data_IF_906702146608
#
_entry.id   IF_906702146608
#
_cell.length_a   1.000
_cell.length_b   1.000
_cell.length_c   1.000
_cell.angle_alpha   90.00
_cell.angle_beta   90.00
_cell.angle_gamma   90.00
#
_symmetry.space_group_name_H-M   'P 1'
#
loop_
_entity.id
_entity.type
_entity.pdbx_description
1 polymer ?
#
# COMPACT_ATOMS: atom_id res chain seq x y z
N UNK A 1 -4.13 -9.54 -12.98
CA UNK A 1 -5.44 -8.91 -12.49
C UNK A 1 -5.96 -7.32 -12.93
N UNK A 2 -6.68 -7.51 -13.78
CA UNK A 2 -6.67 -6.14 -14.82
C UNK A 2 -6.98 -4.85 -14.06
N UNK A 3 -5.95 -4.27 -14.93
CA UNK A 3 -5.79 -2.57 -14.77
C UNK A 3 -7.04 -2.05 -14.16
N UNK A 4 -8.15 -2.52 -14.67
CA UNK A 4 -9.62 -1.44 -14.93
C UNK A 4 -9.74 -1.66 -12.62
N UNK A 5 -10.15 -3.32 -12.45
CA UNK A 5 -10.12 -3.40 -11.32
C UNK A 5 -9.34 -2.95 -10.44
N UNK A 6 -7.58 -2.46 -10.32
CA UNK A 6 -6.88 -2.06 -9.69
C UNK A 6 -7.11 -0.29 -9.44
N UNK A 7 -7.51 -0.12 -10.31
CA UNK A 7 -7.73 1.62 -10.75
C UNK A 7 -9.25 1.78 -9.83
N UNK A 8 -10.54 1.15 -9.66
CA UNK A 8 -11.65 1.05 -8.95
C UNK A 8 -11.27 0.88 -7.13
N UNK A 9 -10.34 -0.17 -6.89
CA UNK A 9 -11.06 -0.60 -5.96
C UNK A 9 -9.32 -0.52 -5.58
N UNK A 10 -8.04 0.56 -5.76
CA UNK A 10 -7.34 1.15 -5.15
C UNK A 10 -7.75 2.45 -4.30
N UNK A 11 -7.80 2.90 -3.38
CA UNK A 11 -7.65 3.99 -2.37
C UNK A 11 -6.84 5.04 -2.84
N UNK A 12 -6.75 6.23 -3.52
CA UNK A 12 -6.22 7.19 -3.61
C UNK A 12 -5.11 7.73 -2.60
N UNK A 13 -4.64 7.78 -1.58
CA UNK A 13 -3.73 8.38 -0.51
C UNK A 13 -2.45 9.11 -1.66
N UNK A 14 -2.30 8.78 -2.88
CA UNK A 14 -0.62 9.80 -3.43
C UNK A 14 -1.62 10.27 -4.46
N UNK A 15 -2.12 11.99 -4.47
CA UNK A 15 -3.37 12.12 -5.43
C UNK A 15 -1.98 12.54 -6.97
N UNK A 16 -1.29 12.88 -6.59
CA UNK A 16 -0.14 13.33 -7.04
C UNK A 16 0.73 12.02 -8.31
N UNK A 17 0.00 11.03 -7.96
CA UNK A 17 0.41 9.52 -8.48
C UNK A 17 -0.66 8.79 -9.17
N UNK A 18 -0.11 8.24 -10.33
CA UNK A 18 -0.81 7.25 -11.28
C UNK A 18 -0.67 5.63 -11.22
N UNK A 19 -1.68 5.02 -11.65
CA UNK A 19 -0.51 3.20 -11.36
C UNK A 19 -0.96 3.08 -13.02
N UNK A 20 0.20 2.54 -13.08
CA UNK A 20 0.29 1.61 -14.71
C UNK A 20 1.15 0.33 -14.60
N UNK A 21 1.41 -0.27 -15.61
CA UNK A 21 1.80 -1.46 -16.20
C UNK A 21 3.66 -0.67 -15.58
N UNK A 22 4.44 -1.71 -14.82
CA UNK A 22 5.77 -1.49 -14.08
C UNK A 22 6.57 -2.51 -15.41
N UNK A 23 7.72 -1.98 -16.18
CA UNK A 23 8.69 -2.65 -16.76
C UNK A 23 9.78 -3.83 -15.94
N UNK A 24 9.53 -3.64 -14.63
CA UNK A 24 10.05 -4.53 -13.80
C UNK A 24 9.35 -5.38 -13.31
N UNK A 25 8.05 -5.27 -12.63
CA UNK A 25 7.52 -6.78 -12.01
C UNK A 25 5.62 -5.64 -12.02
N UNK A 26 4.59 -6.50 -12.31
CA UNK A 26 3.33 -6.14 -11.63
C UNK A 26 2.97 -4.42 -12.63
N UNK A 27 2.85 -3.99 -11.26
CA UNK A 27 2.27 -2.32 -11.37
C UNK A 27 3.21 -1.37 -10.98
N UNK A 28 3.39 -0.02 -11.25
CA UNK A 28 4.09 0.88 -10.90
C UNK A 28 3.27 2.30 -10.43
N UNK A 29 3.50 2.77 -9.49
CA UNK A 29 3.11 4.22 -8.76
C UNK A 29 4.40 4.99 -9.75
N UNK A 30 3.84 6.34 -10.83
CA UNK A 30 4.41 7.14 -11.65
C UNK A 30 3.55 8.61 -11.08
N UNK A 31 4.39 9.12 -11.37
CA UNK A 31 3.85 10.97 -11.37
C UNK A 31 3.61 11.52 -12.29
N UNK A 32 2.48 12.32 -12.11
CA UNK A 32 1.18 13.03 -12.79
C UNK A 32 1.87 14.41 -13.64
N UNK A 33 2.87 14.51 -11.98
CA UNK A 33 3.22 16.17 -12.46
C UNK A 33 4.60 16.21 -11.48
N UNK A 34 5.21 17.34 -11.95
CA UNK A 34 7.16 17.25 -11.34
C UNK A 34 6.76 17.01 -10.15
N UNK A 35 7.61 16.69 -9.26
CA UNK A 35 7.04 16.77 -7.39
C UNK A 35 8.59 16.93 -6.89
N UNK A 36 8.44 17.82 -5.71
CA UNK A 36 10.00 18.63 -5.24
C UNK A 36 10.25 18.00 -4.37
N UNK A 37 11.52 18.18 -3.83
CA UNK A 37 12.27 16.67 -3.35
C UNK A 37 11.51 17.86 -1.95
N UNK A 38 11.69 16.71 -1.28
CA UNK A 38 10.85 17.10 0.02
C UNK A 38 9.37 17.13 0.27
N UNK A 39 8.41 17.41 -0.64
CA UNK A 39 7.36 17.27 -0.85
C UNK A 39 6.93 15.89 -0.30
N UNK A 40 5.48 15.90 0.67
CA UNK A 40 5.32 15.20 1.50
C UNK A 40 3.74 14.35 0.38
N UNK A 41 4.14 13.38 -0.09
CA UNK A 41 3.58 12.32 -1.05
C UNK A 41 2.07 12.28 -0.52
N UNK A 42 2.05 11.52 1.13
CA UNK A 42 1.16 10.94 1.72
C UNK A 42 1.31 10.68 3.04
N UNK A 43 0.98 10.87 4.18
CA UNK A 43 0.09 10.44 5.45
C UNK A 43 0.33 8.89 5.39
N UNK A 44 0.91 7.97 6.16
CA UNK A 44 0.40 6.18 6.75
C UNK A 44 -0.45 6.74 7.92
N UNK A 45 -1.72 6.43 7.58
CA UNK A 45 -2.75 6.27 8.39
C UNK A 45 -3.34 4.79 8.72
N UNK A 46 -3.83 4.24 9.58
CA UNK A 46 -4.35 3.32 10.19
C UNK A 46 -4.72 3.17 11.46
N UNK A 47 -4.71 1.56 11.77
CA UNK A 47 -4.57 1.37 13.20
C UNK A 47 -3.18 0.63 13.40
N UNK A 48 -3.30 0.71 14.74
CA UNK A 48 -1.77 0.13 15.27
C UNK A 48 -2.20 -1.08 15.89
N UNK A 49 -2.26 -2.41 15.53
CA UNK A 49 -2.12 -3.53 16.13
C UNK A 49 -1.36 -4.41 16.47
N UNK A 50 -1.13 -5.66 16.81
CA UNK A 50 -0.24 -6.62 17.49
C UNK A 50 0.04 -7.37 15.86
N UNK A 51 1.29 -7.66 16.01
CA UNK A 51 1.22 -8.87 14.81
C UNK A 51 0.53 -10.01 14.77
N UNK A 52 0.28 -11.23 16.31
CA UNK A 52 -1.16 -11.80 16.79
C UNK A 52 -1.99 -11.95 16.41
N UNK A 53 -2.79 -10.63 16.38
CA UNK A 53 -3.96 -9.83 16.10
C UNK A 53 -4.64 -9.54 14.55
N UNK A 54 -3.15 -9.63 13.91
CA UNK A 54 -2.98 -8.71 12.76
C UNK A 54 -3.33 -10.51 12.21
N UNK A 55 -2.79 -11.66 12.30
CA UNK A 55 -3.11 -12.59 11.89
C UNK A 55 -4.28 -13.60 12.21
N UNK A 56 -4.88 -13.18 13.44
CA UNK A 56 -6.23 -13.66 13.91
C UNK A 56 -7.03 -13.28 13.28
N UNK A 57 -7.36 -11.54 12.54
CA UNK A 57 -8.36 -10.99 12.03
C UNK A 57 -8.08 -11.71 10.36
N UNK A 58 -6.91 -12.53 9.93
CA UNK A 58 -6.48 -12.26 8.82
C UNK A 58 -7.11 -13.89 8.43
N UNK A 59 -7.09 -14.80 9.16
CA UNK A 59 -6.93 -15.61 9.29
C UNK A 59 -8.78 -16.18 9.37
N UNK A 60 -9.16 -15.34 10.45
CA UNK A 60 -10.86 -15.08 10.58
C UNK A 60 -11.65 -15.09 9.32
N UNK A 61 -10.52 -14.05 8.39
CA UNK A 61 -11.86 -13.24 7.23
C UNK A 61 -11.37 -14.13 5.76
N UNK A 62 -10.13 -14.72 5.50
CA UNK A 62 -9.56 -15.23 4.28
C UNK A 62 -10.41 -16.35 3.77
N UNK A 63 -11.46 -17.31 4.98
CA UNK A 63 -12.09 -18.17 3.66
C UNK A 63 -13.31 -17.27 3.77
N UNK A 64 -13.92 -16.19 4.01
CA UNK A 64 -15.27 -15.56 3.71
C UNK A 64 -14.95 -14.25 2.62
N UNK A 65 -12.83 -13.78 1.75
CA UNK A 65 -12.79 -13.26 0.94
C UNK A 65 -13.12 -13.85 -0.07
N UNK A 66 -14.14 -13.50 -1.51
CA UNK A 66 -13.91 -14.48 -2.57
C UNK A 66 -12.49 -13.68 -3.76
N UNK A 67 -12.44 -14.23 -4.30
CA UNK A 67 -11.88 -13.59 -5.69
C UNK A 67 -12.72 -12.67 -5.98
N UNK A 68 -12.01 -11.47 -7.09
CA UNK A 68 -10.42 -11.57 -6.82
C UNK A 68 -10.06 -10.12 -5.81
N UNK A 69 -10.77 -10.17 -4.27
CA UNK A 69 -10.38 -9.13 -3.55
C UNK A 69 -10.05 -10.30 -2.13
N UNK A 70 -9.55 -11.51 -2.41
CA UNK A 70 -8.82 -12.39 -1.24
C UNK A 70 -7.25 -12.03 -1.39
N UNK A 71 -6.97 -10.95 -2.10
CA UNK A 71 -5.56 -10.42 -2.95
C UNK A 71 -5.67 -8.81 -2.34
N UNK A 72 -6.74 -8.52 -1.50
CA UNK A 72 -6.83 -6.72 -1.72
C UNK A 72 -7.13 -6.11 -0.46
N UNK A 73 -7.65 -6.97 0.17
CA UNK A 73 -8.06 -7.02 1.46
C UNK A 73 -7.00 -7.82 2.55
N UNK A 74 -6.55 -6.78 3.57
CA UNK A 74 -5.33 -6.82 4.56
C UNK A 74 -4.13 -7.15 3.77
N UNK A 75 -3.97 -6.52 2.67
CA UNK A 75 -2.35 -6.14 2.09
C UNK A 75 -1.20 -5.20 2.64
N UNK A 76 -2.25 -4.52 3.00
CA UNK A 76 -1.31 -3.18 3.44
C UNK A 76 -1.23 -2.84 5.10
N UNK A 77 -0.04 -2.96 5.02
CA UNK A 77 0.65 -3.12 6.64
C UNK A 77 2.11 -2.74 6.71
N UNK A 78 3.22 -1.59 7.81
CA UNK A 78 4.06 -1.14 7.71
C UNK A 78 4.82 -2.22 9.38
N UNK A 79 5.65 -2.10 9.66
CA UNK A 79 5.85 -2.62 10.94
C UNK A 79 6.43 -2.17 11.45
N UNK A 80 6.26 -1.27 12.32
CA UNK A 80 6.48 -0.01 13.24
C UNK A 80 8.04 -0.60 14.20
N UNK A 81 7.51 -1.72 14.42
CA UNK A 81 8.33 -2.41 15.39
C UNK A 81 8.35 -4.24 15.62
N UNK A 82 8.77 -4.59 16.54
CA UNK A 82 8.99 -6.12 16.55
C UNK A 82 7.36 -6.77 16.93
N UNK A 83 6.60 -5.61 17.43
CA UNK A 83 5.39 -6.19 17.99
C UNK A 83 4.37 -5.56 17.59
N UNK A 84 4.20 -4.44 17.07
CA UNK A 84 3.16 -4.05 16.57
C UNK A 84 3.34 -3.41 14.55
N UNK A 85 1.95 -3.46 13.93
CA UNK A 85 1.77 -2.83 12.87
C UNK A 85 0.81 -2.40 12.87
N UNK A 86 1.36 -0.99 11.80
CA UNK A 86 0.29 0.23 10.99
C UNK A 86 -0.21 -0.74 9.98
N UNK A 87 -1.34 -1.21 10.44
CA UNK A 87 -2.29 -1.16 9.18
C UNK A 87 -3.37 -1.40 8.94
N UNK A 88 -3.69 -1.20 7.32
CA UNK A 88 -5.01 -0.60 6.79
C UNK A 88 -5.50 -1.64 5.94
N UNK A 89 -6.98 -1.69 5.63
CA UNK A 89 -7.47 -3.06 5.12
C UNK A 89 -7.93 -2.85 3.89
N UNK A 90 -7.89 -1.94 3.66
CA UNK A 90 -7.89 -1.98 1.98
C UNK A 90 -6.64 -1.46 1.31
N UNK A 91 -6.48 -1.71 0.44
CA UNK A 91 -5.10 -1.38 -0.55
C UNK A 91 -4.99 0.42 -1.16
N UNK A 92 -4.09 0.59 -1.12
CA UNK A 92 -3.75 2.20 -1.12
C UNK A 92 -2.90 1.86 -2.59
N UNK A 93 -2.29 3.51 -3.23
CA UNK A 93 -1.42 3.65 -4.37
C UNK A 93 0.12 3.42 -4.01
N UNK A 94 0.34 3.77 -2.55
CA UNK A 94 1.37 3.52 -1.50
C UNK A 94 1.95 2.16 -1.84
N UNK A 95 1.26 0.93 -1.97
CA UNK A 95 1.65 -0.76 -2.29
C UNK A 95 1.55 -0.59 -3.50
N UNK A 96 1.90 0.33 -4.24
CA UNK A 96 2.39 0.24 -5.33
C UNK A 96 3.79 1.18 -6.00
N UNK A 97 4.34 1.56 -4.75
CA UNK A 97 5.58 1.85 -5.07
C UNK A 97 6.51 1.03 -4.74
N UNK A 98 7.23 0.47 -5.81
CA UNK A 98 7.93 -0.72 -5.90
C UNK A 98 9.56 -0.62 -5.19
N UNK A 99 10.07 -1.67 -4.61
CA UNK A 99 11.29 -1.47 -3.77
C UNK A 99 12.50 -1.18 -4.95
N UNK A 100 13.55 -0.47 -4.95
CA UNK A 100 15.11 0.03 -5.33
C UNK A 100 15.54 0.17 -4.99
N UNK A 101 16.91 -0.48 -4.68
CA UNK A 101 17.90 0.04 -4.19
C UNK A 101 18.51 1.32 -4.54
N UNK A 102 18.23 2.34 -5.06
CA UNK A 102 18.72 3.91 -5.15
C UNK A 102 17.01 4.09 -5.42
N UNK A 103 16.37 4.50 -4.32
CA UNK A 103 15.21 4.86 -4.56
C UNK A 103 15.03 6.40 -4.47
N UNK A 104 13.92 6.88 -4.85
CA UNK A 104 13.51 8.16 -5.26
C UNK A 104 12.66 9.21 -4.20
N UNK A 105 12.24 8.42 -3.47
CA UNK A 105 11.48 7.99 -1.79
C UNK A 105 11.68 7.77 -0.59
N UNK A 106 11.46 7.93 0.12
CA UNK A 106 11.56 7.25 1.17
C UNK A 106 10.54 7.64 2.62
N UNK A 107 10.31 6.70 3.73
CA UNK A 107 9.43 6.86 4.60
C UNK A 107 10.18 7.53 6.15
N UNK A 108 9.53 8.80 6.72
CA UNK A 108 9.96 9.36 8.07
C UNK A 108 9.07 8.73 8.42
N UNK A 109 9.56 9.07 10.11
CA UNK A 109 8.89 8.86 11.36
C UNK A 109 9.13 10.55 12.02
N UNK A 110 8.10 10.78 11.64
CA UNK A 110 7.75 12.29 11.87
C UNK A 110 8.19 13.09 11.11
N UNK A 111 7.91 13.48 9.98
CA UNK A 111 8.17 14.75 9.10
C UNK A 111 8.01 15.76 9.09
#
# INVERSE_FOLDING_TARGET
>A
MDYHFIKENTINNIQQGYIAPSEIDGFGLFAKVNIDKGDILCIFDGQIISWSKYHEIQNAFSSHIKAPYEQYIFMEWNALDKETLLVRPFRTKYSYINHARKPNVEIVQYP
#
